data_IF_026551434827
#
_entry.id   IF_026551434827
#
_cell.length_a   1.000
_cell.length_b   1.000
_cell.length_c   1.000
_cell.angle_alpha   90.00
_cell.angle_beta   90.00
_cell.angle_gamma   90.00
#
_symmetry.space_group_name_H-M   'P 1'
#
loop_
_entity.id
_entity.type
_entity.pdbx_description
1 polymer ?
#
# COMPACT_ATOMS: atom_id res chain seq x y z
N UNK A 1 31.44 -17.91 43.23
CA UNK A 1 30.19 -16.01 43.15
C UNK A 1 30.67 -16.33 41.86
N UNK A 2 29.64 -17.26 40.84
CA UNK A 2 29.94 -17.02 39.48
C UNK A 2 28.34 -18.17 39.12
N UNK A 3 27.05 -17.78 39.78
CA UNK A 3 25.54 -18.21 39.24
C UNK A 3 24.84 -16.89 39.70
N UNK A 4 25.01 -16.00 40.46
CA UNK A 4 24.14 -14.36 39.78
C UNK A 4 24.62 -13.73 38.64
N UNK A 5 25.20 -13.97 38.35
CA UNK A 5 25.43 -13.17 36.35
C UNK A 5 25.43 -13.06 35.07
N UNK A 6 23.94 -14.37 35.62
CA UNK A 6 23.23 -14.93 34.21
C UNK A 6 22.29 -14.18 34.25
N UNK A 7 21.37 -13.14 35.28
CA UNK A 7 20.19 -13.08 35.90
C UNK A 7 20.20 -11.68 34.63
N UNK A 8 21.49 -10.63 34.22
CA UNK A 8 21.75 -9.19 34.02
C UNK A 8 21.98 -9.56 32.57
N UNK A 9 21.70 -10.48 31.86
CA UNK A 9 22.05 -10.18 30.60
C UNK A 9 20.68 -10.66 29.39
N UNK A 10 19.41 -11.46 29.92
CA UNK A 10 18.23 -11.32 29.43
C UNK A 10 17.37 -9.94 29.00
N UNK A 11 17.64 -8.26 29.53
CA UNK A 11 16.76 -7.90 29.38
C UNK A 11 16.90 -6.88 28.42
N UNK A 12 17.97 -6.59 27.74
CA UNK A 12 17.96 -6.14 26.49
C UNK A 12 17.37 -6.31 24.80
N UNK A 13 16.69 -7.57 25.23
CA UNK A 13 16.28 -8.13 23.63
C UNK A 13 14.79 -7.53 23.54
N UNK A 14 13.96 -6.58 24.37
CA UNK A 14 12.47 -6.46 24.55
C UNK A 14 12.45 -5.41 23.73
N UNK A 15 13.55 -4.47 23.53
CA UNK A 15 13.46 -3.08 22.80
C UNK A 15 14.08 -3.00 21.58
N UNK A 16 13.88 -4.20 20.98
CA UNK A 16 14.01 -3.99 19.50
C UNK A 16 12.42 -3.64 18.62
N UNK A 17 11.85 -2.94 19.17
CA UNK A 17 10.07 -2.71 18.20
C UNK A 17 10.19 -2.47 16.67
N UNK A 18 9.82 -3.71 16.19
CA UNK A 18 9.89 -3.17 14.61
C UNK A 18 9.02 -2.01 14.42
N UNK A 19 10.34 -1.60 13.22
CA UNK A 19 10.49 -0.30 12.92
C UNK A 19 9.30 -0.06 11.69
N UNK A 20 8.39 -0.04 11.71
CA UNK A 20 6.85 -0.38 10.94
C UNK A 20 7.82 1.41 9.92
N UNK A 21 8.32 0.78 9.37
CA UNK A 21 8.49 2.62 8.27
C UNK A 21 7.42 2.54 7.71
N UNK A 22 6.60 3.32 8.01
CA UNK A 22 5.24 3.88 6.85
C UNK A 22 6.14 4.13 5.80
N UNK A 23 5.47 3.27 4.88
CA UNK A 23 6.58 3.37 3.66
C UNK A 23 5.15 4.61 3.27
N UNK A 24 5.96 6.36 3.32
CA UNK A 24 5.71 7.31 2.44
C UNK A 24 5.70 6.95 1.26
N UNK A 25 5.27 6.02 0.53
CA UNK A 25 4.82 6.27 -0.29
C UNK A 25 4.16 7.60 -0.43
N UNK A 26 4.88 9.22 -0.98
CA UNK A 26 4.66 10.08 -1.41
C UNK A 26 3.52 9.45 -2.33
N UNK A 27 2.34 10.01 -2.31
CA UNK A 27 1.63 9.57 -3.85
C UNK A 27 1.96 10.15 -4.60
N UNK A 28 2.58 10.03 -5.86
CA UNK A 28 3.03 10.01 -6.76
C UNK A 28 2.82 12.04 -7.16
N UNK A 29 3.30 12.79 -7.27
CA UNK A 29 3.11 14.28 -7.25
C UNK A 29 1.44 14.05 -7.97
N UNK A 30 0.66 14.45 -7.13
CA UNK A 30 -0.42 14.45 -7.87
C UNK A 30 -0.59 15.65 -9.10
N UNK A 31 -0.83 14.46 -10.45
CA UNK A 31 -0.74 15.37 -11.64
C UNK A 31 -1.65 16.15 -11.50
N UNK A 32 -1.76 17.71 -11.05
CA UNK A 32 -2.86 18.19 -11.51
C UNK A 32 -3.28 18.54 -12.60
N UNK A 33 -3.58 17.85 -13.48
CA UNK A 33 -4.03 17.32 -15.03
C UNK A 33 -4.83 16.87 -15.36
N UNK A 34 -6.31 16.61 -14.79
CA UNK A 34 -7.28 16.24 -15.76
C UNK A 34 -8.39 15.19 -14.71
N UNK A 35 -8.82 16.10 -13.48
CA UNK A 35 -10.06 15.75 -12.78
C UNK A 35 -11.06 15.64 -13.75
N UNK A 36 -11.93 13.83 -14.28
CA UNK A 36 -12.52 13.83 -14.74
C UNK A 36 -12.61 12.82 -15.56
N UNK A 37 -11.31 12.71 -16.50
CA UNK A 37 -11.18 11.24 -17.43
C UNK A 37 -10.00 10.95 -17.26
N UNK A 38 -8.86 11.06 -17.47
CA UNK A 38 -7.48 10.15 -16.98
C UNK A 38 -7.00 9.54 -16.30
N UNK A 39 -8.03 9.12 -14.57
CA UNK A 39 -7.49 8.24 -13.83
C UNK A 39 -8.73 8.18 -13.05
N UNK A 40 -9.21 7.16 -13.18
CA UNK A 40 -10.99 6.44 -12.58
C UNK A 40 -11.00 6.27 -11.25
N UNK A 41 -10.01 5.20 -10.83
CA UNK A 41 -10.32 5.45 -9.18
C UNK A 41 -9.04 5.80 -8.03
N UNK A 42 -8.49 7.08 -8.81
CA UNK A 42 -7.50 8.02 -8.28
C UNK A 42 -6.07 7.18 -7.54
N UNK A 43 -6.07 6.03 -8.26
CA UNK A 43 -4.71 5.66 -7.68
C UNK A 43 -3.20 6.01 -7.78
N UNK A 44 -3.22 6.94 -9.09
CA UNK A 44 -2.45 7.50 -9.70
C UNK A 44 -1.60 7.32 -10.72
N UNK A 45 -2.20 6.01 -11.37
CA UNK A 45 -1.90 5.40 -12.71
C UNK A 45 -3.27 5.87 -14.04
N UNK A 46 -2.60 6.31 -15.12
CA UNK A 46 -4.06 6.49 -15.77
C UNK A 46 -4.25 5.38 -16.17
N UNK A 47 -5.55 6.02 -16.68
CA UNK A 47 -6.57 5.02 -17.52
C UNK A 47 -6.49 3.82 -18.58
N UNK A 48 -5.09 4.28 -19.28
CA UNK A 48 -4.50 4.19 -20.47
C UNK A 48 -3.22 2.96 -20.01
N UNK A 49 -2.75 3.07 -18.74
CA UNK A 49 -2.03 2.52 -18.38
C UNK A 49 -1.95 1.18 -17.05
N UNK A 50 -3.20 1.53 -16.35
CA UNK A 50 -3.97 1.17 -15.28
C UNK A 50 -4.41 -0.15 -15.88
N UNK A 51 -4.73 -1.21 -15.11
CA UNK A 51 -5.16 -2.65 -15.38
C UNK A 51 -6.04 -3.18 -14.40
N UNK A 52 -6.83 -1.91 -13.35
CA UNK A 52 -7.48 -2.34 -12.64
C UNK A 52 -8.79 -0.97 -12.54
N UNK A 53 -8.92 -0.75 -13.75
CA UNK A 53 -9.33 1.03 -13.78
C UNK A 53 -10.52 1.45 -13.16
N UNK A 54 -11.15 0.44 -12.20
CA UNK A 54 -12.04 0.62 -11.00
C UNK A 54 -11.93 0.44 -9.67
N UNK A 55 -10.78 -0.35 -9.44
CA UNK A 55 -10.04 -0.22 -7.92
C UNK A 55 -10.76 -1.19 -7.75
N UNK A 56 -11.34 -2.37 -8.09
CA UNK A 56 -12.31 -2.99 -7.68
C UNK A 56 -11.82 -4.48 -7.21
N UNK A 57 -10.46 -4.42 -7.77
CA UNK A 57 -9.75 -6.11 -7.77
C UNK A 57 -9.92 -7.30 -8.39
N UNK A 58 -10.58 -6.81 -9.65
CA UNK A 58 -10.49 -7.88 -10.63
C UNK A 58 -9.81 -7.01 -12.01
N UNK A 59 -8.68 -8.11 -12.24
CA UNK A 59 -7.93 -7.05 -13.63
C UNK A 59 -8.87 -7.09 -14.78
N UNK A 60 -8.74 -5.65 -15.58
CA UNK A 60 -9.37 -5.38 -16.52
C UNK A 60 -10.16 -6.52 -17.76
N UNK A 61 -8.88 -7.09 -17.65
CA UNK A 61 -9.02 -8.59 -18.85
C UNK A 61 -9.99 -9.85 -18.26
N UNK A 62 -10.71 -9.53 -17.00
CA UNK A 62 -10.86 -10.78 -16.19
C UNK A 62 -12.31 -9.80 -15.95
N UNK A 63 -12.73 -8.26 -16.26
CA UNK A 63 -13.59 -7.81 -15.92
C UNK A 63 -15.04 -7.82 -16.84
N UNK A 64 -15.84 -8.12 -17.07
CA UNK A 64 -16.79 -8.08 -17.46
C UNK A 64 -17.48 -6.48 -17.53
N UNK A 65 -17.18 -4.98 -16.51
CA UNK A 65 -17.62 -4.39 -16.99
C UNK A 65 -16.13 -3.10 -15.91
N UNK A 66 -14.92 -3.25 -16.41
CA UNK A 66 -13.83 -2.57 -16.68
C UNK A 66 -13.66 -1.17 -15.73
N UNK A 67 -15.25 -0.55 -15.83
CA UNK A 67 -14.93 0.80 -15.66
C UNK A 67 -15.92 1.34 -14.50
N UNK A 68 -16.53 -0.03 -14.04
CA UNK A 68 -17.96 0.08 -12.81
C UNK A 68 -17.27 -0.52 -11.60
N UNK A 69 -17.11 0.05 -10.65
CA UNK A 69 -16.92 -1.26 -9.49
C UNK A 69 -17.72 -1.80 -8.91
N UNK A 70 -18.94 -0.96 -8.84
CA UNK A 70 -20.79 -2.07 -8.33
C UNK A 70 -21.00 -2.50 -9.71
N UNK A 71 -20.49 -3.42 -9.69
CA UNK A 71 -21.09 -4.70 -10.63
C UNK A 71 -21.90 -5.55 -10.18
N UNK A 72 -21.88 -5.57 -9.07
CA UNK A 72 -23.20 -7.02 -8.19
C UNK A 72 -24.34 -5.93 -8.40
#
# INVERSE_FOLDING_TARGET
>A
MLKKSLILLGTVAILGGCVAVPYAVEPPPRSHGGYGYGDRDHDGVSNRADRDRDGDGVPNRHDRRPDNPRRY
#
